data_IF_009935130070
#
_entry.id   IF_009935130070
#
_cell.length_a   1.000
_cell.length_b   1.000
_cell.length_c   1.000
_cell.angle_alpha   90.00
_cell.angle_beta   90.00
_cell.angle_gamma   90.00
#
_symmetry.space_group_name_H-M   'P 1'
#
loop_
_entity.id
_entity.type
_entity.pdbx_description
1 polymer ?
#
# COMPACT_ATOMS: atom_id res chain seq x y z
N UNK A 1 23.90 -15.87 -18.16
CA UNK A 1 24.71 -14.35 -17.47
C UNK A 1 23.36 -13.76 -18.48
N UNK A 2 22.42 -13.57 -17.93
CA UNK A 2 20.98 -12.32 -18.54
C UNK A 2 21.42 -10.98 -18.13
N UNK A 3 22.63 -10.94 -17.90
CA UNK A 3 22.85 -9.17 -17.32
C UNK A 3 23.13 -8.02 -18.34
N UNK A 4 23.08 -7.94 -19.61
CA UNK A 4 22.77 -7.04 -20.71
C UNK A 4 21.39 -6.52 -20.38
N UNK A 5 20.16 -7.04 -20.95
CA UNK A 5 19.05 -6.55 -20.97
C UNK A 5 18.58 -5.99 -19.55
N UNK A 6 18.49 -6.39 -18.42
CA UNK A 6 18.28 -6.28 -17.13
C UNK A 6 19.06 -5.31 -16.79
N UNK A 7 20.28 -4.85 -17.10
CA UNK A 7 21.20 -3.73 -16.86
C UNK A 7 20.40 -2.23 -17.51
N UNK A 8 20.10 -2.44 -19.10
CA UNK A 8 19.62 -1.12 -19.63
C UNK A 8 18.23 -1.30 -19.66
N UNK A 9 17.33 -2.41 -19.03
CA UNK A 9 15.99 -1.67 -17.89
C UNK A 9 16.27 -1.22 -17.19
N UNK A 10 17.09 -0.92 -16.23
CA UNK A 10 17.62 -0.50 -15.02
C UNK A 10 17.96 0.70 -15.38
N UNK A 11 18.81 1.19 -16.19
CA UNK A 11 19.31 2.36 -16.38
C UNK A 11 17.95 3.34 -17.11
N UNK A 12 17.08 2.35 -18.00
CA UNK A 12 15.89 3.41 -18.42
C UNK A 12 14.77 3.62 -17.62
N UNK A 13 14.76 2.95 -16.77
CA UNK A 13 13.92 3.36 -15.33
C UNK A 13 14.80 4.36 -14.42
N UNK A 14 15.41 5.11 -14.31
CA UNK A 14 16.64 5.87 -13.96
C UNK A 14 16.73 5.71 -12.95
N UNK A 15 17.57 4.21 -12.98
CA UNK A 15 18.43 3.59 -11.78
C UNK A 15 20.22 4.07 -11.69
N UNK A 16 20.59 4.81 -10.44
CA UNK A 16 21.68 5.00 -10.57
C UNK A 16 22.94 3.73 -10.53
N UNK A 17 24.04 4.26 -11.24
CA UNK A 17 25.00 3.31 -11.20
C UNK A 17 25.08 2.31 -9.91
N UNK A 18 25.26 2.81 -8.78
CA UNK A 18 25.46 1.81 -7.47
C UNK A 18 23.85 1.03 -6.82
N UNK A 19 23.06 2.17 -7.41
CA UNK A 19 21.80 1.11 -7.41
C UNK A 19 21.77 -0.12 -8.48
N UNK A 20 22.12 0.19 -9.67
CA UNK A 20 22.23 -0.95 -10.54
C UNK A 20 23.30 -1.97 -10.10
N UNK A 21 24.64 -1.60 -9.84
CA UNK A 21 25.93 -2.87 -9.18
C UNK A 21 24.96 -3.20 -8.00
N UNK A 22 24.56 -3.23 -6.70
CA UNK A 22 23.96 -3.66 -6.03
C UNK A 22 22.82 -4.39 -6.50
N UNK A 23 21.98 -4.18 -7.42
CA UNK A 23 20.97 -4.58 -8.11
C UNK A 23 21.08 -6.40 -8.84
N UNK A 24 22.48 -6.13 -9.60
CA UNK A 24 23.28 -7.14 -10.04
C UNK A 24 23.54 -8.36 -9.01
N UNK A 25 24.21 -8.07 -7.64
CA UNK A 25 24.82 -8.62 -6.75
C UNK A 25 23.67 -9.39 -6.53
N UNK A 26 22.45 -8.84 -5.78
CA UNK A 26 21.52 -9.09 -5.39
C UNK A 26 20.89 -10.38 -6.25
N UNK A 27 20.70 -10.21 -7.41
CA UNK A 27 20.18 -10.89 -8.34
C UNK A 27 21.18 -12.08 -8.60
N UNK A 28 22.81 -12.41 -8.44
CA UNK A 28 23.82 -13.05 -8.68
C UNK A 28 23.32 -14.25 -7.64
N UNK A 29 23.09 -13.16 -5.92
CA UNK A 29 22.96 -13.82 -5.20
C UNK A 29 21.64 -14.74 -4.97
N UNK A 30 20.48 -13.99 -5.60
CA UNK A 30 19.22 -14.78 -5.55
C UNK A 30 19.09 -16.35 -6.48
N UNK A 31 19.93 -16.01 -7.77
CA UNK A 31 20.37 -16.88 -8.52
C UNK A 31 20.66 -18.26 -8.11
N UNK A 32 21.79 -17.78 -7.21
CA UNK A 32 22.54 -18.94 -6.38
C UNK A 32 21.62 -20.40 -6.07
N UNK A 33 21.24 -19.06 -4.93
CA UNK A 33 20.39 -19.65 -4.20
C UNK A 33 18.99 -20.68 -4.65
N UNK A 34 18.50 -20.37 -5.63
CA UNK A 34 17.65 -20.88 -6.42
C UNK A 34 18.76 -22.21 -7.60
N UNK A 35 19.89 -21.91 -7.76
CA UNK A 35 20.27 -23.90 -7.91
C UNK A 35 20.64 -24.34 -6.96
N UNK A 36 21.37 -23.74 -5.90
CA UNK A 36 21.25 -24.27 -4.57
C UNK A 36 20.14 -25.49 -4.26
N UNK A 37 19.05 -25.13 -4.26
CA UNK A 37 17.84 -25.09 -4.08
C UNK A 37 17.11 -26.54 -4.95
N UNK A 38 17.66 -26.25 -5.87
CA UNK A 38 17.02 -26.90 -7.38
C UNK A 38 16.37 -26.08 -7.87
N UNK A 39 15.83 -25.30 -8.02
CA UNK A 39 14.46 -24.39 -8.21
C UNK A 39 14.62 -23.62 -9.33
N UNK A 40 13.64 -23.71 -9.92
CA UNK A 40 13.64 -22.81 -11.74
C UNK A 40 13.15 -21.61 -11.46
N UNK A 41 13.49 -20.47 -12.18
CA UNK A 41 13.10 -19.34 -11.80
C UNK A 41 11.47 -19.14 -12.97
N UNK A 42 11.92 -19.60 -13.79
CA UNK A 42 10.26 -19.79 -14.88
C UNK A 42 9.62 -19.97 -13.93
N UNK A 43 9.77 -21.46 -12.87
CA UNK A 43 8.18 -22.20 -12.56
C UNK A 43 8.22 -21.48 -11.10
N UNK A 44 8.76 -20.67 -10.48
CA UNK A 44 8.86 -19.93 -9.19
C UNK A 44 7.28 -19.54 -8.28
N UNK A 45 6.81 -20.63 -7.75
CA UNK A 45 5.24 -20.30 -7.00
C UNK A 45 5.61 -19.98 -5.37
N UNK A 46 4.84 -19.04 -4.93
CA UNK A 46 4.46 -18.83 -3.46
C UNK A 46 5.09 -19.04 -2.63
N UNK A 47 4.99 -20.59 -2.54
CA UNK A 47 5.86 -20.83 -1.05
C UNK A 47 7.49 -21.02 -1.26
N UNK A 48 8.20 -21.14 -2.93
CA UNK A 48 9.08 -21.07 -2.61
C UNK A 48 9.64 -19.86 -2.64
N UNK A 49 9.69 -18.44 -2.89
CA UNK A 49 9.46 -17.24 -2.99
C UNK A 49 9.39 -16.97 -1.39
N UNK A 50 8.50 -17.37 -0.14
CA UNK A 50 8.50 -17.35 1.11
C UNK A 50 9.61 -17.88 1.67
N UNK A 51 9.80 -19.31 1.01
CA UNK A 51 11.24 -19.96 1.47
C UNK A 51 12.59 -19.43 1.54
N UNK A 52 12.60 -18.66 0.34
CA UNK A 52 14.13 -17.82 0.21
C UNK A 52 14.06 -16.36 0.97
N UNK A 53 12.42 -15.69 1.32
CA UNK A 53 12.09 -14.86 2.55
C UNK A 53 12.89 -14.94 3.26
N UNK A 54 12.33 -16.46 4.24
CA UNK A 54 12.60 -16.43 4.85
C UNK A 54 14.34 -16.93 5.29
N UNK A 55 14.91 -17.26 4.34
CA UNK A 55 16.37 -17.34 3.93
C UNK A 55 16.86 -15.80 4.36
N UNK A 56 16.40 -14.88 3.83
CA UNK A 56 16.55 -13.65 4.21
C UNK A 56 16.52 -12.80 5.38
N UNK A 57 15.76 -13.30 6.03
CA UNK A 57 14.94 -13.24 7.66
C UNK A 57 15.82 -13.39 8.58
N UNK A 58 16.45 -14.30 8.15
CA UNK A 58 17.05 -15.33 9.51
C UNK A 58 18.45 -14.94 9.42
N UNK A 59 19.36 -14.27 7.83
CA UNK A 59 20.51 -13.73 7.76
C UNK A 59 20.63 -12.14 8.26
N UNK A 60 19.24 -11.57 8.14
CA UNK A 60 19.06 -9.97 8.24
C UNK A 60 19.46 -9.10 7.15
N UNK A 61 19.13 -10.12 5.96
CA UNK A 61 19.31 -9.32 4.39
C UNK A 61 18.28 -9.42 4.06
N UNK A 62 16.82 -9.03 4.58
CA UNK A 62 15.90 -8.70 3.56
C UNK A 62 15.82 -7.27 3.71
N UNK A 63 16.79 -6.35 3.67
CA UNK A 63 16.75 -4.77 3.75
C UNK A 63 15.65 -4.41 2.32
N UNK A 64 15.32 -2.98 2.68
CA UNK A 64 14.45 -2.49 1.51
C UNK A 64 15.11 -2.35 0.24
N UNK A 65 16.21 -2.45 0.15
CA UNK A 65 16.84 -2.07 -1.79
C UNK A 65 16.81 -3.75 -1.90
N UNK A 66 17.21 -4.73 -1.55
CA UNK A 66 17.22 -6.03 -1.90
C UNK A 66 15.85 -6.14 -2.68
N UNK A 67 14.46 -5.99 -1.54
CA UNK A 67 13.34 -6.37 -2.11
C UNK A 67 13.27 -5.57 -3.01
N UNK A 68 12.95 -4.17 -3.34
CA UNK A 68 13.42 -3.65 -4.76
C UNK A 68 14.02 -4.19 -6.11
N UNK A 69 15.39 -4.46 -5.58
CA UNK A 69 16.02 -5.23 -7.00
C UNK A 69 15.25 -6.54 -7.61
N UNK A 70 15.09 -7.10 -6.19
CA UNK A 70 14.07 -8.43 -6.83
C UNK A 70 12.75 -8.23 -7.34
N UNK A 71 11.82 -7.16 -6.90
CA UNK A 71 10.83 -6.63 -7.33
C UNK A 71 10.91 -6.10 -9.09
N UNK A 72 11.57 -5.44 -9.20
CA UNK A 72 12.24 -5.34 -10.80
C UNK A 72 12.80 -6.25 -11.53
N UNK A 73 13.56 -7.15 -10.66
CA UNK A 73 14.00 -8.68 -11.45
C UNK A 73 13.00 -9.25 -11.97
N UNK A 74 12.04 -9.90 -10.85
CA UNK A 74 10.51 -10.52 -11.32
C UNK A 74 9.40 -9.93 -12.26
N UNK A 75 9.52 -8.28 -12.66
CA UNK A 75 8.75 -7.49 -13.13
C UNK A 75 9.67 -7.51 -14.62
N UNK A 76 10.73 -7.73 -14.55
CA UNK A 76 11.56 -7.54 -16.10
C UNK A 76 11.18 -8.60 -16.92
N UNK A 77 11.62 -10.15 -16.25
CA UNK A 77 11.70 -11.71 -16.35
C UNK A 77 9.63 -11.59 -16.60
N UNK A 78 8.97 -10.54 -16.57
CA UNK A 78 7.49 -11.48 -16.09
C UNK A 78 7.67 -12.29 -15.47
N UNK A 79 8.31 -12.70 -14.22
CA UNK A 79 8.06 -13.79 -12.97
C UNK A 79 6.85 -12.66 -12.30
N UNK A 80 5.74 -13.25 -12.57
CA UNK A 80 4.44 -12.08 -11.42
C UNK A 80 4.02 -12.85 -10.41
N UNK A 81 4.76 -13.81 -9.74
CA UNK A 81 4.70 -14.15 -8.00
C UNK A 81 5.77 -13.50 -7.56
N UNK A 82 7.11 -13.30 -8.13
CA UNK A 82 8.18 -12.71 -7.56
C UNK A 82 7.40 -11.23 -7.82
N UNK A 83 7.30 -10.56 -8.73
CA UNK A 83 6.95 -9.39 -8.51
C UNK A 83 5.80 -8.96 -7.47
N UNK A 84 4.72 -9.64 -7.30
CA UNK A 84 3.58 -9.60 -6.41
C UNK A 84 3.91 -9.42 -4.98
N UNK A 85 4.86 -10.76 -4.93
CA UNK A 85 5.11 -10.80 -3.53
C UNK A 85 6.14 -9.45 -2.75
N UNK A 86 7.18 -9.15 -3.52
CA UNK A 86 8.15 -8.12 -3.12
C UNK A 86 7.34 -6.70 -3.43
N UNK A 87 6.52 -6.38 -3.62
CA UNK A 87 5.45 -5.21 -4.15
C UNK A 87 4.54 -4.92 -2.50
N UNK A 88 3.88 -6.45 -1.88
CA UNK A 88 3.27 -6.70 -1.43
C UNK A 88 3.76 -6.38 -0.13
N UNK A 89 5.11 -6.57 0.21
CA UNK A 89 5.86 -6.72 1.42
C UNK A 89 6.24 -4.86 1.37
N UNK A 90 6.73 -4.62 -0.21
CA UNK A 90 7.13 -3.16 0.17
C UNK A 90 6.07 -1.85 0.21
N UNK A 91 4.75 -2.61 0.05
CA UNK A 91 3.65 -1.77 0.43
C UNK A 91 3.18 -1.05 1.88
N UNK A 92 3.53 -0.26 2.48
CA UNK A 92 3.89 0.45 3.71
C UNK A 92 4.53 -0.85 4.51
N UNK A 93 5.91 -1.25 4.31
CA UNK A 93 6.79 -1.69 5.05
C UNK A 93 7.16 -1.31 6.46
N UNK A 94 6.98 0.45 5.94
CA UNK A 94 7.64 1.64 7.12
C UNK A 94 6.32 1.61 7.83
N UNK A 95 5.45 1.09 7.87
CA UNK A 95 3.94 1.66 8.81
C UNK A 95 4.31 1.51 10.47
N UNK A 96 5.40 0.54 10.43
CA UNK A 96 5.15 -0.45 11.98
C UNK A 96 6.11 0.72 12.89
N UNK A 97 6.91 0.78 12.05
CA UNK A 97 8.36 1.88 12.49
C UNK A 97 8.04 2.83 12.60
N UNK A 98 7.35 3.64 11.57
CA UNK A 98 6.80 4.85 11.96
C UNK A 98 5.42 4.71 12.78
N UNK A 99 4.92 3.97 13.19
CA UNK A 99 3.91 4.00 14.12
C UNK A 99 4.54 4.51 15.68
N UNK A 100 5.55 3.03 15.61
CA UNK A 100 6.35 3.34 16.62
C UNK A 100 7.12 4.42 17.04
N UNK A 101 7.53 5.17 16.19
CA UNK A 101 8.32 6.49 16.53
C UNK A 101 7.55 7.16 16.34
N UNK A 102 6.18 7.65 16.11
CA UNK A 102 4.90 8.63 16.67
C UNK A 102 4.58 8.53 17.58
N UNK A 103 4.18 7.45 18.25
CA UNK A 103 4.09 7.37 19.62
C UNK A 103 4.81 7.45 20.49
N UNK A 104 6.29 7.27 20.13
CA UNK A 104 7.31 7.86 21.19
C UNK A 104 7.28 9.07 20.60
N UNK A 105 7.33 10.03 19.99
CA UNK A 105 7.15 11.50 19.64
C UNK A 105 6.17 12.23 20.62
N UNK A 106 4.79 11.36 20.13
CA UNK A 106 3.30 12.07 20.71
C UNK A 106 3.10 11.91 22.59
N UNK A 107 3.49 10.58 22.61
CA UNK A 107 2.75 9.95 24.05
C UNK A 107 3.96 9.94 24.87
N UNK A 108 5.37 9.51 24.60
CA UNK A 108 6.33 9.35 25.48
C UNK A 108 7.17 8.18 25.27
N UNK A 109 8.07 7.72 25.63
CA UNK A 109 9.26 6.07 25.63
C UNK A 109 7.93 5.47 27.16
N UNK A 110 7.47 5.85 27.92
CA UNK A 110 6.93 4.64 29.06
C UNK A 110 5.47 4.28 28.00
N UNK A 111 4.54 4.85 27.48
CA UNK A 111 3.61 4.96 27.19
C UNK A 111 3.80 3.52 26.04
N UNK A 112 4.91 4.00 24.95
CA UNK A 112 4.99 3.50 23.76
C UNK A 112 5.83 2.00 24.07
N UNK A 113 6.48 2.47 25.09
CA UNK A 113 7.27 0.74 25.83
C UNK A 113 5.98 -0.30 25.89
N UNK A 114 4.98 0.52 26.67
CA UNK A 114 3.85 -0.32 27.18
C UNK A 114 2.90 -1.35 26.01
N UNK A 115 2.68 -0.24 25.11
CA UNK A 115 1.68 -0.58 23.92
C UNK A 115 2.85 -1.59 23.06
N UNK A 116 3.74 -1.41 23.08
CA UNK A 116 4.73 -2.49 21.99
C UNK A 116 5.96 -3.51 23.00
N UNK A 117 5.07 -4.06 23.92
CA UNK A 117 5.89 -4.86 24.86
C UNK A 117 6.02 -6.27 24.11
N UNK A 118 6.99 -6.91 24.23
CA UNK A 118 6.56 -8.22 23.85
C UNK A 118 7.05 -7.94 22.39
N UNK A 119 6.78 -6.84 21.60
CA UNK A 119 6.95 -6.88 20.07
C UNK A 119 7.85 -6.23 19.25
N UNK A 120 8.53 -7.39 18.46
CA UNK A 120 10.32 -6.76 18.15
C UNK A 120 9.58 -5.96 16.62
N UNK A 121 10.61 -5.28 16.74
CA UNK A 121 9.55 -4.37 14.63
C UNK A 121 10.43 -5.17 14.34
N UNK A 122 9.08 -5.07 12.98
CA UNK A 122 9.25 -5.87 11.94
C UNK A 122 9.86 -5.48 10.56
N UNK A 123 10.70 -6.41 10.33
CA UNK A 123 11.82 -6.47 9.00
C UNK A 123 10.98 -6.36 7.48
N UNK A 124 11.51 -5.78 6.80
CA UNK A 124 11.11 -5.73 5.56
C UNK A 124 10.17 -6.86 4.71
N UNK A 125 10.55 -8.15 5.18
CA UNK A 125 10.65 -9.33 4.60
C UNK A 125 9.31 -9.98 5.52
N UNK A 126 8.83 -9.51 6.88
CA UNK A 126 7.61 -9.94 7.38
C UNK A 126 6.43 -10.10 6.68
N UNK A 127 6.34 -11.28 6.89
CA UNK A 127 5.21 -12.21 6.43
C UNK A 127 3.48 -11.12 6.64
N UNK A 128 2.52 -10.99 5.90
CA UNK A 128 1.49 -10.06 5.92
C UNK A 128 0.49 -10.63 6.84
N UNK A 129 0.69 -11.91 7.63
CA UNK A 129 -0.27 -12.47 8.56
C UNK A 129 0.51 -12.07 9.79
N UNK A 130 1.67 -12.27 9.89
CA UNK A 130 2.88 -11.69 11.02
C UNK A 130 2.61 -10.10 11.22
N UNK A 131 2.65 -9.25 10.27
CA UNK A 131 2.32 -7.68 10.46
C UNK A 131 0.51 -7.23 10.78
N UNK A 132 -0.57 -8.21 10.12
CA UNK A 132 -1.71 -7.53 10.84
C UNK A 132 -2.03 -8.25 12.47
N UNK A 133 -1.36 -9.22 12.38
CA UNK A 133 -1.20 -9.69 14.29
C UNK A 133 -0.47 -8.87 15.40
N UNK A 134 0.63 -8.20 14.68
CA UNK A 134 1.13 -6.93 15.12
C UNK A 134 0.46 -5.92 15.68
N UNK A 135 -0.26 -5.73 14.66
CA UNK A 135 -1.01 -3.95 14.43
C UNK A 135 -2.24 -4.56 15.15
N UNK A 136 -2.97 -5.77 14.85
CA UNK A 136 -4.49 -5.95 16.21
C UNK A 136 -3.69 -5.80 17.44
N UNK A 137 -2.11 -6.36 17.66
CA UNK A 137 -2.31 -6.18 19.53
C UNK A 137 -1.83 -4.55 19.60
N UNK A 138 -1.23 -4.01 18.38
CA UNK A 138 -0.69 -2.28 19.07
C UNK A 138 -1.93 -1.62 18.99
N UNK A 139 -2.86 -1.98 18.26
CA UNK A 139 -4.15 -1.21 18.30
C UNK A 139 -4.90 -1.01 19.72
N UNK A 140 -5.14 -2.29 20.05
CA UNK A 140 -5.88 -3.44 21.13
C UNK A 140 -5.26 -2.56 22.60
N UNK A 141 -3.37 -2.49 22.70
CA UNK A 141 -3.28 -2.05 23.43
C UNK A 141 -3.60 -0.38 23.19
N UNK A 142 -3.46 0.37 22.35
CA UNK A 142 -3.60 1.57 22.52
C UNK A 142 -4.85 1.86 22.82
N UNK A 143 -6.13 1.70 22.36
CA UNK A 143 -6.94 1.90 22.53
C UNK A 143 -7.55 1.66 23.67
N UNK A 144 -7.26 0.61 24.44
CA UNK A 144 -6.91 0.59 26.20
C UNK A 144 -6.72 1.57 27.50
N UNK A 145 -5.62 1.62 26.37
CA UNK A 145 -4.51 2.74 27.43
C UNK A 145 -4.09 4.21 27.67
N UNK A 146 -4.54 4.37 26.39
CA UNK A 146 -4.54 5.96 25.63
C UNK A 146 -6.07 6.65 25.27
N UNK A 147 -6.11 7.71 25.19
CA UNK A 147 -7.46 8.11 24.97
C UNK A 147 -7.60 8.48 23.59
N UNK A 148 -8.54 8.36 23.14
CA UNK A 148 -8.54 8.45 21.65
C UNK A 148 -8.17 9.95 20.96
N UNK A 149 -8.62 10.92 21.87
CA UNK A 149 -8.43 12.23 21.54
C UNK A 149 -6.68 12.69 21.03
N UNK A 150 -5.65 11.74 21.52
CA UNK A 150 -4.63 11.53 21.99
C UNK A 150 -3.69 10.87 21.02
N UNK A 151 -4.47 9.88 20.84
CA UNK A 151 -3.81 9.10 19.63
C UNK A 151 -4.28 8.70 17.76
N UNK A 152 -5.58 9.16 18.13
CA UNK A 152 -6.55 9.25 16.84
C UNK A 152 -5.40 10.32 15.87
N UNK A 153 -5.03 11.47 16.38
CA UNK A 153 -4.25 12.67 15.34
C UNK A 153 -3.14 12.06 15.14
N UNK A 154 -2.65 10.72 15.56
CA UNK A 154 -1.25 10.32 14.87
C UNK A 154 -1.54 9.50 13.78
N UNK A 155 -2.25 8.36 13.70
CA UNK A 155 -3.26 7.69 12.17
C UNK A 155 -3.48 9.08 11.76
N UNK A 156 -4.14 9.54 11.69
CA UNK A 156 -5.06 10.77 10.70
C UNK A 156 -3.59 11.46 9.80
N UNK A 157 -2.64 11.40 10.37
CA UNK A 157 -0.96 12.16 9.58
C UNK A 157 -1.12 11.18 8.89
N UNK A 158 -1.18 10.17 8.38
CA UNK A 158 -0.94 8.78 7.62
C UNK A 158 0.46 8.13 8.21
N UNK A 159 0.71 6.61 8.75
CA UNK A 159 1.88 6.39 8.89
C UNK A 159 2.95 5.67 7.45
N UNK A 160 2.12 6.10 6.46
CA UNK A 160 2.96 6.03 4.96
C UNK A 160 4.06 7.25 5.12
N UNK A 161 5.16 6.69 4.33
CA UNK A 161 6.32 7.50 3.81
C UNK A 161 5.80 8.24 2.67
N UNK A 162 5.09 9.67 2.84
CA UNK A 162 4.65 10.20 1.56
C UNK A 162 5.18 11.95 1.35
N UNK A 163 6.15 12.01 1.22
CA UNK A 163 7.28 13.16 0.64
C UNK A 163 6.00 13.97 0.06
N UNK A 164 6.09 15.46 0.44
CA UNK A 164 5.13 16.11 -0.74
C UNK A 164 5.61 16.32 -1.80
N UNK A 165 7.21 15.90 -1.94
CA UNK A 165 7.52 16.03 -3.90
C UNK A 165 6.72 15.41 -4.75
N UNK A 166 6.43 13.84 -3.79
CA UNK A 166 5.67 12.77 -5.09
C UNK A 166 3.86 13.39 -5.44
N UNK A 167 3.48 14.41 -4.55
CA UNK A 167 2.48 15.32 -5.04
C UNK A 167 3.04 16.85 -5.90
N UNK A 168 4.12 16.97 -6.51
CA UNK A 168 4.45 18.05 -7.33
C UNK A 168 3.40 18.19 -8.52
N UNK A 169 2.73 16.96 -9.28
CA UNK A 169 2.24 17.00 -10.46
C UNK A 169 0.77 17.53 -10.10
N UNK A 170 0.30 17.08 -8.63
CA UNK A 170 -1.13 17.49 -8.41
C UNK A 170 -1.49 18.65 -8.37
N UNK A 171 0.00 19.16 -7.23
CA UNK A 171 -0.32 20.82 -7.24
C UNK A 171 0.11 21.78 -8.26
N UNK A 172 0.59 20.87 -9.19
CA UNK A 172 0.94 21.78 -10.22
C UNK A 172 -0.62 21.90 -10.96
N UNK A 173 -1.10 20.76 -11.25
CA UNK A 173 -2.49 20.59 -12.26
C UNK A 173 -4.31 21.38 -11.49
N UNK A 174 -3.71 21.49 -9.94
CA UNK A 174 -4.58 22.41 -9.19
C UNK A 174 -4.51 23.91 -9.41
N UNK A 175 -2.95 24.18 -9.65
CA UNK A 175 -2.57 25.48 -9.86
C UNK A 175 -3.33 25.77 -11.35
N UNK A 176 -3.52 25.59 -12.00
CA UNK A 176 -3.97 25.52 -13.89
C UNK A 176 -5.47 25.36 -13.86
N UNK A 177 -5.99 25.14 -12.35
CA UNK A 177 -7.30 25.31 -12.64
C UNK A 177 -8.63 26.33 -11.93
N UNK A 178 -9.17 26.65 -12.17
CA UNK A 178 -9.99 27.78 -11.88
C UNK A 178 -10.71 27.56 -9.93
N UNK A 179 -10.79 26.03 -10.33
CA UNK A 179 -11.57 25.53 -8.77
C UNK A 179 -11.64 24.40 -8.55
N UNK A 180 -11.79 23.62 -7.48
CA UNK A 180 -11.79 22.43 -7.51
C UNK A 180 -12.63 20.89 -8.35
N UNK A 181 -13.40 21.71 -8.73
CA UNK A 181 -14.62 21.35 -9.56
C UNK A 181 -13.89 21.05 -11.28
N UNK A 182 -13.55 22.00 -11.71
CA UNK A 182 -12.51 21.36 -12.91
C UNK A 182 -10.94 20.71 -12.62
N UNK A 183 -10.33 20.80 -11.37
CA UNK A 183 -9.22 20.15 -10.84
C UNK A 183 -9.82 18.70 -11.26
N UNK A 184 -10.70 18.46 -10.21
CA UNK A 184 -11.39 16.84 -10.41
C UNK A 184 -11.46 16.62 -11.73
N UNK A 185 -12.36 17.52 -12.42
CA UNK A 185 -12.73 16.78 -13.73
C UNK A 185 -11.23 16.37 -14.35
N UNK A 186 -10.20 17.24 -14.66
CA UNK A 186 -8.95 17.16 -15.09
C UNK A 186 -8.40 16.09 -14.32
N UNK A 187 -8.42 16.09 -13.29
CA UNK A 187 -7.83 14.08 -12.48
C UNK A 187 -8.48 13.07 -12.92
N UNK A 188 -9.82 12.89 -13.20
CA UNK A 188 -10.27 12.20 -13.74
C UNK A 188 -10.19 11.57 -15.01
N UNK A 189 -10.07 12.45 -15.34
CA UNK A 189 -9.70 12.34 -16.97
C UNK A 189 -7.94 11.31 -17.23
N UNK A 190 -7.09 12.06 -16.78
CA UNK A 190 -5.72 11.80 -16.19
C UNK A 190 -5.76 10.32 -15.40
N UNK A 191 -6.76 10.01 -14.56
CA UNK A 191 -6.69 8.57 -13.83
C UNK A 191 -7.45 7.54 -15.26
N UNK A 192 -8.82 7.50 -15.96
CA UNK A 192 -9.31 7.19 -16.75
C UNK A 192 -8.38 6.88 -17.82
N UNK A 193 -7.33 7.86 -18.30
CA UNK A 193 -6.44 7.35 -19.54
C UNK A 193 -5.53 6.65 -19.35
N UNK A 194 -4.55 6.76 -18.27
CA UNK A 194 -3.64 5.77 -17.73
C UNK A 194 -4.54 4.62 -17.39
N UNK A 195 -5.82 4.40 -16.68
CA UNK A 195 -6.28 2.91 -16.76
C UNK A 195 -6.57 2.20 -18.02
N UNK A 196 -6.80 3.06 -19.18
CA UNK A 196 -7.34 2.70 -20.52
C UNK A 196 -5.43 1.92 -20.91
N UNK A 197 -4.49 3.16 -20.86
CA UNK A 197 -3.27 2.81 -21.13
C UNK A 197 -2.53 1.25 -20.58
N UNK A 198 -3.57 1.17 -19.43
CA UNK A 198 -2.74 0.00 -18.46
C UNK A 198 -3.27 -1.76 -19.15
N UNK A 199 -4.62 -1.16 -19.64
CA UNK A 199 -5.47 -2.38 -20.02
C UNK A 199 -4.66 -2.55 -21.23
N UNK A 200 -4.73 -1.48 -22.17
CA UNK A 200 -3.74 -2.10 -23.20
C UNK A 200 -2.29 -2.55 -23.68
N UNK A 201 -1.89 -1.96 -22.58
CA UNK A 201 -0.38 -2.91 -22.34
C UNK A 201 -0.10 -3.78 -21.44
N UNK A 202 -1.44 -4.18 -20.75
CA UNK A 202 -1.29 -5.16 -20.25
C UNK A 202 -0.47 -4.91 -18.38
N UNK A 203 -0.49 -3.90 -18.83
CA UNK A 203 0.98 -3.23 -17.20
C UNK A 203 0.01 -3.61 -16.10
N UNK A 204 0.67 -3.65 -15.31
CA UNK A 204 -0.39 -3.69 -13.60
C UNK A 204 -0.18 -2.29 -13.19
N UNK A 205 -1.61 -1.93 -12.46
CA UNK A 205 -1.70 -0.31 -11.66
C UNK A 205 -1.63 -1.06 -9.96
N UNK A 206 -0.01 -0.86 -9.62
CA UNK A 206 0.35 -1.18 -8.33
C UNK A 206 0.24 -2.66 -7.96
N UNK A 207 0.32 -3.73 -8.98
CA UNK A 207 0.44 -4.99 -8.69
C UNK A 207 -1.23 -5.52 -9.12
N UNK A 208 -2.22 -4.56 -9.44
CA UNK A 208 -3.64 -5.56 -9.91
C UNK A 208 -3.53 -5.15 -11.47
N UNK A 209 -3.84 -5.96 -12.17
CA UNK A 209 -4.18 -5.87 -13.81
C UNK A 209 -5.47 -4.98 -13.37
N UNK A 210 -5.72 -3.98 -14.93
CA UNK A 210 -6.66 -3.40 -15.42
C UNK A 210 -7.56 -4.02 -16.51
N UNK A 211 -8.43 -5.03 -15.95
CA UNK A 211 -9.18 -5.92 -17.08
C UNK A 211 -10.13 -5.12 -17.85
N UNK A 212 -11.10 -5.62 -18.68
CA UNK A 212 -12.08 -4.56 -19.57
C UNK A 212 -12.92 -4.08 -18.54
N UNK A 213 -13.38 -5.73 -17.68
CA UNK A 213 -14.60 -5.31 -16.53
C UNK A 213 -14.43 -3.90 -15.60
N UNK A 214 -12.84 -4.44 -15.35
CA UNK A 214 -12.22 -2.89 -14.34
C UNK A 214 -12.11 -1.80 -14.88
N UNK A 215 -12.24 -2.17 -15.69
CA UNK A 215 -11.45 -0.43 -17.04
C UNK A 215 -13.11 0.26 -16.86
N UNK A 216 -14.59 -0.59 -17.37
CA UNK A 216 -16.21 -0.06 -17.31
C UNK A 216 -16.26 0.10 -15.96
N UNK A 217 -16.06 -0.54 -15.13
CA UNK A 217 -16.45 -0.41 -13.54
C UNK A 217 -15.95 0.78 -13.17
N UNK A 218 -14.37 1.47 -13.07
CA UNK A 218 -13.70 2.67 -13.15
C UNK A 218 -14.70 3.77 -13.93
N UNK A 219 -15.10 3.49 -15.23
CA UNK A 219 -15.70 4.38 -15.86
C UNK A 219 -16.85 4.89 -15.83
N UNK A 220 -17.65 4.36 -14.76
CA UNK A 220 -18.89 4.26 -14.50
C UNK A 220 -19.17 4.33 -12.85
N UNK A 221 -17.96 4.79 -11.97
CA UNK A 221 -18.36 5.04 -11.01
C UNK A 221 -17.18 6.55 -10.56
N UNK A 222 -18.09 7.40 -10.20
CA UNK A 222 -17.19 8.91 -10.11
C UNK A 222 -16.87 8.78 -8.66
N UNK A 223 -17.40 8.42 -7.14
CA UNK A 223 -16.96 8.00 -6.47
C UNK A 223 -15.71 7.68 -6.45
N UNK A 224 -14.89 6.73 -7.15
CA UNK A 224 -13.20 6.29 -7.37
C UNK A 224 -12.87 7.33 -8.32
N UNK A 225 -13.59 7.30 -9.36
CA UNK A 225 -12.81 7.72 -10.74
C UNK A 225 -12.42 9.39 -10.15
N UNK A 226 -12.99 9.96 -9.78
CA UNK A 226 -12.97 11.47 -9.76
C UNK A 226 -12.92 11.91 -8.30
N UNK A 227 -13.88 11.18 -7.23
CA UNK A 227 -14.74 11.68 -5.99
C UNK A 227 -15.71 12.74 -6.44
N UNK A 228 -16.63 12.61 -5.26
CA UNK A 228 -18.22 14.01 -5.26
C UNK A 228 -17.99 14.60 -4.41
N UNK A 229 -18.99 16.05 -5.21
CA UNK A 229 -18.66 17.03 -3.67
C UNK A 229 -20.09 17.27 -3.43
N UNK A 230 -20.19 17.11 -2.21
CA UNK A 230 -22.03 17.11 -1.67
C UNK A 230 -21.74 18.08 0.10
N UNK A 231 -22.60 18.55 0.06
CA UNK A 231 -23.03 20.04 0.95
C UNK A 231 -21.14 20.46 1.56
N UNK A 232 -20.86 21.38 0.73
CA UNK A 232 -19.03 21.24 0.98
C UNK A 232 -18.10 20.09 1.58
N UNK A 233 -18.43 18.41 1.20
CA UNK A 233 -17.00 17.80 1.47
C UNK A 233 -17.14 17.15 0.07
N UNK A 234 -15.86 16.50 0.07
CA UNK A 234 -15.34 15.71 -1.21
C UNK A 234 -15.86 14.90 -0.81
N UNK A 235 -16.22 12.96 -1.16
CA UNK A 235 -16.54 12.24 -1.27
C UNK A 235 -15.94 10.99 -2.03
N UNK A 236 -15.27 10.29 -1.34
CA UNK A 236 -13.87 9.72 -2.22
C UNK A 236 -14.16 8.22 -1.36
N UNK A 237 -14.45 7.03 -2.75
CA UNK A 237 -14.24 5.75 -2.64
C UNK A 237 -13.40 5.30 -2.87
N UNK A 238 -12.12 4.12 -2.49
CA UNK A 238 -10.93 3.91 -2.32
C UNK A 238 -11.82 2.91 -3.59
N UNK A 239 -10.87 2.85 -5.09
CA UNK A 239 -10.64 1.28 -6.06
C UNK A 239 -10.87 0.08 -5.01
N UNK A 240 -10.68 -1.10 -5.03
CA UNK A 240 -10.37 -2.56 -4.71
C UNK A 240 -8.78 -2.67 -5.22
N UNK A 241 -8.61 -3.74 -3.85
CA UNK A 241 -7.19 -3.89 -3.56
C UNK A 241 -6.79 -4.98 -5.11
N UNK A 242 -7.92 -5.56 -5.10
CA UNK A 242 -7.29 -6.73 -6.16
C UNK A 242 -8.60 -6.46 -6.87
N UNK A 243 -9.39 -5.36 -7.66
CA UNK A 243 -10.59 -5.30 -8.66
C UNK A 243 -11.44 -6.66 -9.41
N UNK A 244 -10.40 -7.09 -10.04
CA UNK A 244 -11.38 -7.93 -10.92
C UNK A 244 -11.65 -8.94 -10.11
N UNK A 245 -11.07 -9.46 -9.21
CA UNK A 245 -11.08 -10.53 -8.52
C UNK A 245 -12.46 -10.27 -7.32
N UNK A 246 -12.25 -8.98 -7.07
CA UNK A 246 -13.58 -8.51 -6.20
C UNK A 246 -14.98 -8.50 -6.96
N UNK A 247 -14.79 -8.05 -8.18
CA UNK A 247 -16.02 -8.12 -8.94
C UNK A 247 -16.76 -9.61 -8.98
N UNK A 248 -15.50 -10.28 -8.85
CA UNK A 248 -16.02 -11.66 -9.45
C UNK A 248 -16.19 -12.65 -7.66
N UNK A 249 -15.92 -12.14 -6.82
CA UNK A 249 -15.66 -12.60 -5.32
C UNK A 249 -17.37 -12.95 -4.92
N UNK A 250 -17.41 -14.45 -4.20
CA UNK A 250 -18.93 -14.81 -3.99
C UNK A 250 -18.76 -14.68 -2.52
N UNK A 251 -18.57 -14.19 -1.53
CA UNK A 251 -18.75 -14.21 -0.23
C UNK A 251 -18.11 -12.71 0.55
N UNK A 252 -19.32 -12.38 1.42
CA UNK A 252 -18.79 -10.93 1.96
C UNK A 252 -17.25 -11.15 2.71
N UNK A 253 -17.00 -12.36 3.04
CA UNK A 253 -15.33 -12.36 3.76
C UNK A 253 -14.12 -11.70 2.50
N UNK A 254 -14.78 -12.34 1.17
CA UNK A 254 -13.95 -12.76 0.64
C UNK A 254 -14.06 -11.10 -0.16
N UNK A 255 -14.72 -10.32 -0.45
CA UNK A 255 -15.36 -9.11 -0.93
C UNK A 255 -14.65 -8.11 -0.15
N UNK A 256 -14.82 -8.09 1.40
CA UNK A 256 -13.92 -7.43 2.20
C UNK A 256 -12.48 -7.67 2.15
N UNK A 257 -12.31 -8.86 2.09
CA UNK A 257 -10.59 -9.40 1.74
C UNK A 257 -10.02 -8.65 0.21
N UNK A 258 -10.30 -8.78 -0.74
CA UNK A 258 -9.95 -8.58 -2.08
C UNK A 258 -9.84 -6.72 -1.69
N UNK A 259 -11.07 -5.89 -1.03
CA UNK A 259 -10.98 -4.56 -1.23
C UNK A 259 -10.06 -4.53 -0.29
N UNK A 260 -9.70 -4.54 0.88
CA UNK A 260 -8.68 -4.10 1.90
C UNK A 260 -7.16 -3.64 1.29
N UNK A 261 -6.83 -2.77 1.08
CA UNK A 261 -5.47 -2.42 0.81
C UNK A 261 -4.04 -2.47 1.58
N UNK A 262 -5.13 -2.42 2.58
CA UNK A 262 -3.54 -2.69 4.30
C UNK A 262 -3.04 -3.51 4.83
N UNK A 263 -1.69 -4.31 4.45
CA UNK A 263 -0.98 -5.28 4.60
C UNK A 263 -0.89 -5.23 6.32
N UNK A 264 -1.15 -4.56 6.76
CA UNK A 264 -1.37 -4.39 8.35
C UNK A 264 -2.78 -4.56 8.90
N UNK A 265 -3.72 -5.16 7.63
CA UNK A 265 -4.61 -4.99 8.34
C UNK A 265 -5.88 -6.31 8.06
N UNK A 266 -5.21 -6.52 6.59
CA UNK A 266 -6.03 -7.14 5.42
C UNK A 266 -6.03 -9.01 5.79
N UNK A 267 -4.79 -9.19 6.22
CA UNK A 267 -5.00 -10.75 6.75
C UNK A 267 -5.84 -11.09 7.99
N UNK A 268 -6.62 -10.06 8.70
CA UNK A 268 -7.36 -9.94 10.03
C UNK A 268 -8.86 -10.45 9.54
N UNK A 269 -9.23 -10.31 8.17
CA UNK A 269 -10.15 -10.06 7.63
C UNK A 269 -10.76 -11.73 7.79
N UNK A 270 -9.64 -12.74 7.21
CA UNK A 270 -9.56 -13.57 6.90
C UNK A 270 -10.14 -14.67 8.14
N UNK A 271 -11.28 -14.87 8.31
CA UNK A 271 -11.89 -15.94 9.65
C UNK A 271 -10.53 -17.14 9.86
N UNK A 272 -10.19 -17.61 9.37
CA UNK A 272 -9.22 -18.88 9.29
C UNK A 272 -7.84 -18.85 9.40
N UNK A 273 -7.39 -17.08 9.53
CA UNK A 273 -6.19 -15.99 9.84
C UNK A 273 -6.03 -16.92 11.53
N UNK A 274 -7.04 -17.06 11.87
CA UNK A 274 -6.80 -17.05 13.77
C UNK A 274 -6.24 -15.78 14.38
N UNK A 275 -6.41 -14.64 13.06
CA UNK A 275 -6.17 -13.45 13.68
C UNK A 275 -7.40 -12.36 14.11
N UNK A 276 -7.66 -12.32 15.99
CA UNK A 276 -9.07 -11.32 16.27
C UNK A 276 -8.71 -10.02 14.64
N UNK A 277 -9.81 -9.48 14.08
CA UNK A 277 -10.02 -8.52 13.68
C UNK A 277 -9.12 -7.11 13.66
N UNK A 278 -8.59 -6.59 13.10
CA UNK A 278 -7.84 -5.28 13.48
C UNK A 278 -9.10 -4.40 13.66
N UNK A 279 -8.66 -3.49 14.42
CA UNK A 279 -9.74 -2.31 14.99
C UNK A 279 -9.71 -1.59 13.74
N UNK A 280 -11.12 -1.09 13.55
CA UNK A 280 -11.73 -0.16 12.47
C UNK A 280 -11.15 1.12 12.20
N UNK A 281 -10.67 1.83 13.99
CA UNK A 281 -9.92 2.90 14.11
C UNK A 281 -8.68 2.80 13.51
N UNK A 282 -8.38 1.69 13.14
CA UNK A 282 -6.64 2.05 12.41
C UNK A 282 -6.69 2.45 10.57
N UNK A 283 -8.13 2.26 10.34
CA UNK A 283 -8.22 3.17 9.03
C UNK A 283 -8.44 4.77 9.18
N UNK A 284 -8.38 5.43 10.52
CA UNK A 284 -7.69 7.10 10.43
C UNK A 284 -6.40 6.69 9.56
N UNK A 285 -5.37 5.80 9.44
CA UNK A 285 -3.96 6.21 8.60
C UNK A 285 -4.42 6.08 7.19
N UNK A 286 -5.68 5.32 6.86
CA UNK A 286 -5.99 5.19 5.32
C UNK A 286 -6.76 6.69 5.10
N UNK A 287 -7.55 7.30 5.90
CA UNK A 287 -7.90 8.92 5.82
C UNK A 287 -6.79 10.21 5.67
N UNK A 288 -5.81 9.22 6.61
CA UNK A 288 -4.52 10.45 6.20
C UNK A 288 -3.93 10.39 5.21
N UNK A 289 -4.14 9.41 4.17
CA UNK A 289 -3.47 9.42 3.20
C UNK A 289 -4.49 9.44 2.35
N UNK A 290 -5.69 9.32 1.59
CA UNK A 290 -6.86 10.12 1.07
C UNK A 290 -6.72 11.25 0.74
N UNK A 291 -6.58 12.16 1.98
CA UNK A 291 -6.64 13.59 2.15
C UNK A 291 -5.46 14.54 2.20
N UNK A 292 -4.34 13.59 2.01
CA UNK A 292 -3.13 14.22 1.89
C UNK A 292 -2.69 15.28 0.35
N UNK A 293 -3.32 14.48 -0.47
CA UNK A 293 -3.16 15.65 -1.69
C UNK A 293 -3.56 16.79 -1.73
N UNK A 294 -5.25 17.03 -0.81
CA UNK A 294 -5.99 17.92 -0.91
C UNK A 294 -5.21 18.98 0.04
N UNK A 295 -4.61 18.12 1.30
CA UNK A 295 -3.75 19.19 2.22
C UNK A 295 -2.73 20.01 1.24
N UNK A 296 -2.35 19.03 0.53
CA UNK A 296 -0.66 20.35 -0.26
C UNK A 296 -1.89 20.98 -1.02
N UNK A 297 -2.17 20.87 -1.61
CA UNK A 297 -3.19 21.71 -3.03
C UNK A 297 -3.65 22.92 -2.03
N UNK A 298 -4.21 22.73 -0.67
CA UNK A 298 -4.91 23.74 0.24
C UNK A 298 -4.37 24.35 1.03
N UNK A 299 -2.64 23.93 1.01
CA UNK A 299 -1.78 24.26 1.98
C UNK A 299 -2.17 24.13 3.54
N UNK A 300 -3.37 23.52 3.78
CA UNK A 300 -3.43 23.66 5.34
C UNK A 300 -4.11 21.63 5.50
N UNK A 301 -4.06 21.73 6.87
CA UNK A 301 -4.68 20.31 7.85
C UNK A 301 -6.45 20.30 7.05
N UNK A 302 -6.83 19.25 6.75
CA UNK A 302 -8.25 18.94 6.43
C UNK A 302 -8.89 18.03 7.17
N UNK A 303 -9.99 18.15 7.96
CA UNK A 303 -10.76 17.05 8.34
C UNK A 303 -11.28 16.47 7.19
N UNK A 304 -11.45 15.11 7.99
CA UNK A 304 -11.81 14.06 7.13
C UNK A 304 -12.54 13.15 7.89
N UNK A 305 -13.83 12.43 7.76
CA UNK A 305 -14.82 11.98 7.51
C UNK A 305 -14.61 10.26 7.27
N UNK A 306 -14.39 9.49 7.89
CA UNK A 306 -14.46 7.69 7.57
C UNK A 306 -15.97 7.26 7.85
N UNK A 307 -16.78 7.35 5.96
CA UNK A 307 -18.16 7.03 6.29
C UNK A 307 -18.12 5.74 6.44
N UNK A 308 -17.00 4.74 5.69
CA UNK A 308 -17.94 3.40 5.78
C UNK A 308 -16.34 2.91 5.46
N UNK A 309 -15.97 1.91 6.06
CA UNK A 309 -14.95 1.06 6.23
C UNK A 309 -14.68 -0.52 6.30
N UNK A 310 -14.47 -1.34 5.05
CA UNK A 310 -14.13 -3.10 5.76
C UNK A 310 -14.12 -3.08 6.29
N UNK A 311 -12.88 -3.14 7.74
CA UNK A 311 -13.34 -2.92 9.02
C UNK A 311 -13.95 -3.16 10.04
N UNK A 312 -15.07 -2.18 9.18
CA UNK A 312 -16.37 -2.27 10.44
C UNK A 312 -17.29 -3.13 9.70
N UNK A 313 -17.07 -4.03 8.49
CA UNK A 313 -17.77 -4.63 7.92
C UNK A 313 -18.67 -4.09 6.65
N UNK A 314 -18.51 -2.83 6.58
CA UNK A 314 -19.03 -2.40 5.15
C UNK A 314 -18.36 -3.04 3.90
N UNK A 315 -18.58 -2.36 2.64
CA UNK A 315 -18.43 -3.73 1.69
C UNK A 315 -17.37 -2.59 0.43
N UNK A 316 -17.41 -1.09 0.74
CA UNK A 316 -16.28 -0.28 0.42
C UNK A 316 -15.63 0.84 1.28
N UNK A 317 -14.66 1.43 1.09
CA UNK A 317 -13.95 2.69 2.23
C UNK A 317 -14.17 3.89 1.67
N UNK A 318 -15.22 4.61 2.30
CA UNK A 318 -15.98 5.80 1.80
C UNK A 318 -15.12 6.66 2.80
N UNK A 319 -14.47 7.90 2.12
CA UNK A 319 -13.96 8.86 2.96
C UNK A 319 -14.93 10.27 2.61
N UNK A 320 -15.01 11.23 3.74
CA UNK A 320 -15.79 12.62 3.20
C UNK A 320 -14.25 13.65 4.16
N UNK A 321 -13.96 14.30 2.85
CA UNK A 321 -12.88 15.44 2.88
C UNK A 321 -13.59 16.32 3.12
N UNK A 322 -13.35 17.66 4.16
CA UNK A 322 -14.07 18.97 4.82
C UNK A 322 -13.31 19.98 3.80
N UNK A 323 -13.97 19.93 2.79
CA UNK A 323 -13.58 21.34 1.70
C UNK A 323 -13.34 22.87 2.46
N UNK A 324 -11.99 23.76 2.23
CA UNK A 324 -12.33 24.98 2.80
C UNK A 324 -13.03 26.02 2.17
N UNK A 325 -13.80 26.66 2.35
CA UNK A 325 -14.84 27.79 2.18
C UNK A 325 -13.81 28.84 1.46
#
# INVERSE_FOLDING_TARGET
MQENPFVEYLKKIGCSDNSIKYSIKVISEFECFLKKEHLDFEFLNQSEIEGYLDYLIDRKEDHLDRLIALARYGRHHHQIPLFTTMIALLDGGEVMSNFHKALKEQLGDETTNKIFEGIELPSWGTDNRKKAKMMQIVMNRLENHVDKAKWQPILLQCLRDLPDAMYSKQIQLFEQCKDIEEYLDKREEQFLDEMRRLNQSGQLYFGQPITHSVLQFLENNDLISRGVIKNGKLHIVKIPYMTDDWLHAQSEEEKRYLYCHCPWARESIRTNSGIPMVSSQFCACSAGFVKKPFELIYKQKLKVDIFQTILSGDYVCEFAIHLPK
#
